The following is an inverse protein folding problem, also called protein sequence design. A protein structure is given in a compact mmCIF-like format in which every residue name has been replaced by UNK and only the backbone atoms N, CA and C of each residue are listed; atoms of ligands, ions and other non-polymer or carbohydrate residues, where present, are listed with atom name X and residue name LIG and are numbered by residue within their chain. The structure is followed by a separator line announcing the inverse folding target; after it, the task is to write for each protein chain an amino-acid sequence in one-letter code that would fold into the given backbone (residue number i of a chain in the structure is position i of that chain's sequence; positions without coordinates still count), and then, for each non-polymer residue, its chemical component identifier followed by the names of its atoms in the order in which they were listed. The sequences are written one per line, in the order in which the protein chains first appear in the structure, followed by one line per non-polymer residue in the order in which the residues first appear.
data_IF_300701272771
#
_entry.id   IF_300701272771
#
_cell.length_a   1.000
_cell.length_b   1.000
_cell.length_c   1.000
_cell.angle_alpha   90.00
_cell.angle_beta   90.00
_cell.angle_gamma   90.00
#
_symmetry.space_group_name_H-M   'P 1'
#
loop_
_entity.id
_entity.type
_entity.pdbx_description
1 polymer ?
#
# COMPACT_ATOMS: atom_id res chain seq x y z
N UNK A 1 48.67 -15.22 32.06
CA UNK A 1 48.42 -14.80 30.62
C UNK A 1 47.27 -14.66 30.23
N UNK A 2 46.11 -13.70 30.05
CA UNK A 2 44.81 -13.87 29.66
C UNK A 2 44.08 -12.32 29.81
N UNK A 3 44.83 -11.74 28.60
CA UNK A 3 44.47 -10.19 28.57
C UNK A 3 42.52 -9.82 28.38
N UNK A 4 41.74 -9.73 29.17
CA UNK A 4 40.53 -9.81 28.85
C UNK A 4 40.33 -8.05 28.55
N UNK A 5 40.38 -7.83 26.82
CA UNK A 5 40.15 -7.09 26.35
C UNK A 5 38.49 -6.23 27.14
N UNK A 6 38.74 -5.26 27.43
CA UNK A 6 36.89 -4.45 27.61
C UNK A 6 36.53 -4.42 26.19
N UNK A 7 35.59 -4.90 25.94
CA UNK A 7 34.41 -5.12 25.26
C UNK A 7 33.48 -3.61 24.79
N UNK A 8 33.95 -2.75 24.59
CA UNK A 8 33.49 -1.39 24.47
C UNK A 8 32.02 -1.56 23.92
N UNK A 9 31.28 -2.08 24.51
CA UNK A 9 29.92 -1.89 23.34
C UNK A 9 29.61 -0.35 23.33
N UNK A 10 29.34 -0.59 21.99
CA UNK A 10 29.42 0.79 20.62
C UNK A 10 28.42 1.70 21.94
N UNK A 11 28.42 3.07 21.85
CA UNK A 11 27.57 3.84 22.33
C UNK A 11 26.22 3.39 21.85
N UNK A 12 24.52 3.38 21.85
CA UNK A 12 23.74 3.44 21.25
C UNK A 12 23.39 4.89 20.46
N UNK A 13 23.86 4.83 19.31
CA UNK A 13 22.98 5.83 18.63
C UNK A 13 22.00 6.29 19.15
N UNK A 14 21.68 7.26 19.45
CA UNK A 14 19.74 7.71 19.52
C UNK A 14 19.25 7.08 18.54
N UNK A 15 17.99 6.48 18.65
CA UNK A 15 17.34 5.14 17.53
C UNK A 15 16.81 6.59 17.21
N UNK A 16 16.63 6.67 15.74
CA UNK A 16 15.54 7.52 15.18
C UNK A 16 14.12 7.51 16.24
N UNK A 17 13.78 8.22 16.63
CA UNK A 17 12.20 8.38 17.13
C UNK A 17 11.52 7.32 16.16
N UNK A 18 11.21 5.96 16.95
CA UNK A 18 10.35 4.86 16.64
C UNK A 18 9.12 5.27 15.76
N UNK A 19 8.36 6.85 16.52
CA UNK A 19 7.44 7.09 15.70
C UNK A 19 7.58 8.01 14.09
N UNK A 20 8.58 8.04 13.87
CA UNK A 20 9.26 8.82 12.63
C UNK A 20 9.33 7.34 11.71
N UNK A 21 10.03 6.56 12.27
CA UNK A 21 9.97 5.42 11.15
C UNK A 21 8.76 4.76 10.92
N UNK A 22 8.14 4.89 11.80
CA UNK A 22 6.38 4.05 11.27
C UNK A 22 5.70 5.15 10.62
N UNK A 23 6.24 6.32 11.03
CA UNK A 23 5.28 7.73 9.77
C UNK A 23 6.11 7.33 7.92
N UNK A 24 7.36 6.71 7.89
CA UNK A 24 7.46 6.61 6.98
C UNK A 24 6.86 5.58 6.27
N UNK A 25 6.66 4.62 6.96
CA UNK A 25 6.13 3.10 6.27
C UNK A 25 5.02 2.71 6.66
N UNK A 26 4.18 3.30 7.74
CA UNK A 26 2.51 2.99 7.73
C UNK A 26 1.59 4.84 7.49
N UNK A 27 2.54 5.63 6.75
CA UNK A 27 1.85 6.20 6.14
C UNK A 27 0.99 5.20 5.30
N UNK A 28 -0.15 5.11 5.89
CA UNK A 28 -1.80 5.05 4.98
C UNK A 28 -1.65 6.19 3.89
N UNK A 29 -0.89 5.06 2.69
CA UNK A 29 -1.21 6.04 1.52
C UNK A 29 -2.56 6.87 1.62
N UNK A 30 -2.27 8.23 2.15
CA UNK A 30 -3.02 8.84 1.61
C UNK A 30 -3.33 9.10 -0.04
N UNK A 31 -3.65 7.81 -0.48
CA UNK A 31 -4.44 8.15 -1.54
C UNK A 31 -5.33 9.20 -1.01
N UNK A 32 -5.16 10.56 -1.50
CA UNK A 32 -6.60 11.33 -1.41
C UNK A 32 -7.63 10.55 -2.44
N UNK A 33 -8.86 10.58 -2.24
CA UNK A 33 -9.77 10.36 -2.92
C UNK A 33 -9.40 11.56 -4.16
N UNK A 34 -8.16 11.43 -4.80
CA UNK A 34 -8.40 11.43 -6.20
C UNK A 34 -9.70 12.11 -6.46
N UNK A 35 -10.52 13.14 -6.20
CA UNK A 35 -11.76 13.47 -7.17
C UNK A 35 -11.07 13.15 -8.73
N UNK A 36 -10.94 12.28 -8.99
CA UNK A 36 -11.40 11.60 -10.41
C UNK A 36 -12.69 11.74 -10.05
N UNK A 37 -13.43 12.60 -10.70
CA UNK A 37 -15.02 12.60 -10.93
C UNK A 37 -14.45 11.64 -12.37
N UNK A 38 -14.65 10.34 -11.72
CA UNK A 38 -15.46 9.31 -11.92
C UNK A 38 -16.77 9.48 -11.64
N UNK A 39 -17.64 10.25 -11.92
CA UNK A 39 -19.00 10.63 -12.48
C UNK A 39 -19.02 8.65 -12.42
N UNK A 40 -19.78 8.00 -11.46
CA UNK A 40 -20.52 6.92 -11.44
C UNK A 40 -21.14 6.70 -12.90
N UNK A 41 -20.74 6.79 -13.78
CA UNK A 41 -20.92 6.16 -15.07
C UNK A 41 -22.38 5.31 -14.63
N UNK A 42 -24.05 6.00 -14.57
CA UNK A 42 -25.08 5.60 -14.25
C UNK A 42 -25.18 4.39 -14.35
N UNK A 43 -24.92 3.29 -13.63
CA UNK A 43 -25.69 2.19 -14.39
C UNK A 43 -26.80 2.30 -15.03
N UNK A 44 -26.67 2.00 -16.67
CA UNK A 44 -27.92 2.59 -17.40
C UNK A 44 -28.97 1.34 -17.14
N UNK A 45 -29.64 2.05 -16.05
CA UNK A 45 -30.84 1.60 -15.86
C UNK A 45 -32.19 2.52 -16.47
N UNK A 46 -31.93 1.36 -17.82
CA UNK A 46 -32.99 1.33 -18.87
C UNK A 46 -34.35 2.18 -18.61
N UNK A 47 -34.13 3.58 -18.13
CA UNK A 47 -35.43 4.53 -18.36
C UNK A 47 -34.45 5.70 -18.67
N UNK A 48 -35.17 6.31 -19.45
CA UNK A 48 -34.39 7.79 -20.54
C UNK A 48 -33.30 7.88 -21.41
N UNK A 49 -33.40 6.87 -22.24
CA UNK A 49 -32.06 7.24 -23.51
C UNK A 49 -32.80 8.59 -23.94
N UNK A 50 -32.11 9.52 -23.42
CA UNK A 50 -31.42 11.13 -23.70
C UNK A 50 -30.70 10.64 -25.31
N UNK A 51 -31.67 10.80 -26.19
CA UNK A 51 -31.28 10.30 -27.44
C UNK A 51 -29.98 11.03 -28.03
N UNK A 52 -28.82 10.51 -27.68
CA UNK A 52 -27.52 11.03 -27.74
C UNK A 52 -27.21 11.47 -29.50
N UNK A 53 -27.72 10.79 -30.22
CA UNK A 53 -27.41 11.38 -32.15
C UNK A 53 -29.76 11.45 -32.18
N UNK A 54 -29.32 12.61 -32.83
CA UNK A 54 -30.88 12.71 -33.68
C UNK A 54 -30.58 13.05 -34.76
N UNK A 55 -31.75 13.44 -35.86
CA UNK A 55 -31.55 14.07 -37.32
C UNK A 55 -30.90 15.39 -37.60
N UNK A 56 -30.92 16.04 -36.63
CA UNK A 56 -30.51 17.22 -36.46
C UNK A 56 -29.12 17.53 -36.02
N UNK A 57 -28.33 16.11 -35.40
CA UNK A 57 -27.24 16.46 -34.49
C UNK A 57 -26.39 15.79 -35.18
N UNK A 58 -26.42 14.84 -36.20
CA UNK A 58 -25.58 13.56 -36.69
C UNK A 58 -24.70 13.87 -37.02
N UNK A 59 -24.02 15.07 -37.62
CA UNK A 59 -23.03 15.78 -37.88
C UNK A 59 -21.85 16.22 -37.03
N UNK A 60 -22.63 16.99 -35.40
CA UNK A 60 -22.00 17.07 -34.67
C UNK A 60 -21.75 15.95 -33.88
N UNK A 61 -22.42 14.35 -33.37
CA UNK A 61 -22.08 13.43 -32.69
C UNK A 61 -20.80 12.67 -33.76
N UNK A 62 -20.85 12.67 -34.80
CA UNK A 62 -20.12 12.17 -35.76
C UNK A 62 -18.65 12.49 -35.28
N UNK A 63 -18.29 13.89 -35.65
CA UNK A 63 -17.06 15.26 -35.18
C UNK A 63 -16.73 14.62 -33.92
N UNK A 64 -17.70 14.39 -32.93
CA UNK A 64 -17.33 14.33 -31.19
C UNK A 64 -16.63 12.95 -31.03
N UNK A 65 -17.35 11.76 -31.86
CA UNK A 65 -16.92 10.56 -31.68
C UNK A 65 -15.83 10.42 -32.40
N UNK A 66 -15.53 11.05 -33.31
CA UNK A 66 -14.37 10.66 -34.21
C UNK A 66 -12.98 11.37 -33.05
N UNK A 67 -13.46 12.80 -32.14
CA UNK A 67 -12.91 13.27 -31.43
C UNK A 67 -12.47 12.33 -29.90
N UNK A 68 -13.02 12.29 -29.74
CA UNK A 68 -13.25 10.94 -28.43
C UNK A 68 -12.51 9.55 -28.97
N UNK A 69 -12.85 9.10 -30.15
CA UNK A 69 -11.91 7.92 -30.63
C UNK A 69 -10.45 8.55 -31.16
N UNK A 70 -10.02 9.44 -31.23
CA UNK A 70 -8.97 9.95 -30.92
C UNK A 70 -7.91 10.11 -30.21
N UNK A 71 -8.83 10.70 -29.14
CA UNK A 71 -7.94 10.12 -27.85
C UNK A 71 -7.76 9.00 -26.77
N UNK A 72 -8.70 8.24 -27.44
CA UNK A 72 -8.35 6.73 -27.13
C UNK A 72 -7.47 6.30 -28.19
N UNK A 73 -6.68 6.76 -29.31
CA UNK A 73 -5.94 6.22 -30.11
C UNK A 73 -6.68 5.01 -31.39
N UNK A 74 -8.11 5.35 -31.85
CA UNK A 74 -8.78 5.19 -32.33
C UNK A 74 -8.48 5.36 -33.95
N UNK A 75 -8.54 5.21 -35.19
CA UNK A 75 -8.70 5.69 -36.21
C UNK A 75 -9.76 6.46 -36.64
N UNK A 76 -9.97 7.83 -37.17
CA UNK A 76 -11.38 8.38 -38.01
C UNK A 76 -12.35 7.36 -38.56
N UNK A 77 -13.65 7.60 -38.37
CA UNK A 77 -14.36 7.11 -39.60
C UNK A 77 -14.03 7.58 -41.09
N UNK A 78 -13.50 8.59 -41.17
CA UNK A 78 -13.82 9.36 -42.53
C UNK A 78 -12.66 8.47 -43.56
N UNK A 79 -13.00 8.16 -45.10
CA UNK A 79 -11.88 7.13 -45.62
C UNK A 79 -11.35 8.19 -46.25
N UNK A 80 -9.44 8.19 -45.89
CA UNK A 80 -8.67 9.16 -46.80
C UNK A 80 -8.43 10.18 -47.83
N UNK A 81 -9.36 9.05 -49.13
CA UNK A 81 -9.29 9.09 -50.10
C UNK A 81 -11.32 9.98 -50.00
N UNK A 82 -11.90 9.91 -49.52
CA UNK A 82 -13.33 11.14 -49.40
C UNK A 82 -13.41 11.47 -47.72
N UNK A 83 -13.37 12.02 -47.46
CA UNK A 83 -13.37 12.46 -46.20
C UNK A 83 -14.57 13.21 -45.79
N UNK A 84 -15.37 13.06 -46.69
CA UNK A 84 -16.99 12.87 -45.81
C UNK A 84 -17.72 11.83 -45.95
N UNK A 85 -17.24 10.82 -46.62
CA UNK A 85 -17.39 9.36 -46.86
C UNK A 85 -17.27 8.60 -45.40
N UNK A 86 -18.41 8.29 -44.72
CA UNK A 86 -18.23 7.66 -43.55
C UNK A 86 -17.86 6.10 -43.91
N UNK A 87 -17.12 5.40 -43.79
CA UNK A 87 -16.47 4.11 -44.28
C UNK A 87 -17.18 3.23 -43.25
N UNK A 88 -18.12 2.72 -43.62
CA UNK A 88 -18.51 1.49 -42.54
C UNK A 88 -18.14 0.19 -42.01
N UNK A 89 -16.58 -0.08 -42.84
CA UNK A 89 -15.96 -1.15 -42.17
C UNK A 89 -15.10 -0.61 -41.07
N UNK A 90 -14.38 0.86 -41.56
CA UNK A 90 -13.59 1.44 -40.49
C UNK A 90 -14.98 1.63 -39.09
N UNK A 91 -16.08 2.18 -39.06
CA UNK A 91 -16.90 2.28 -38.10
C UNK A 91 -17.21 1.02 -37.24
N UNK A 92 -17.64 -0.54 -37.90
CA UNK A 92 -17.32 -1.66 -37.24
C UNK A 92 -16.54 -2.34 -36.84
N UNK A 93 -15.18 -2.66 -36.89
CA UNK A 93 -13.89 -2.23 -36.65
C UNK A 93 -13.15 -1.44 -35.14
N UNK A 94 -13.66 0.20 -35.35
CA UNK A 94 -13.72 0.67 -34.35
C UNK A 94 -14.77 0.18 -32.73
N UNK A 95 -16.13 0.10 -33.36
CA UNK A 95 -16.79 -0.20 -32.72
C UNK A 95 -16.07 -1.93 -32.18
N UNK A 96 -15.67 -2.92 -32.81
CA UNK A 96 -15.79 -4.27 -32.31
C UNK A 96 -14.04 -3.83 -31.20
N UNK A 97 -13.58 -3.38 -31.75
CA UNK A 97 -12.53 -3.01 -30.95
C UNK A 97 -12.50 -2.25 -29.30
N UNK A 98 -13.62 -1.51 -29.57
CA UNK A 98 -13.81 -0.70 -28.60
C UNK A 98 -14.52 -1.38 -27.47
N UNK A 99 -15.13 -2.59 -27.63
CA UNK A 99 -16.06 -3.74 -26.61
C UNK A 99 -14.63 -4.83 -26.21
N UNK A 100 -14.47 -4.46 -27.15
CA UNK A 100 -13.04 -5.43 -26.43
C UNK A 100 -11.79 -4.52 -25.44
N UNK A 101 -11.77 -3.36 -25.86
CA UNK A 101 -10.61 -2.45 -24.53
C UNK A 101 -11.94 -1.97 -24.02
N UNK A 102 -13.02 -2.56 -23.66
CA UNK A 102 -13.86 -2.26 -22.57
C UNK A 102 -13.94 -3.77 -21.75
N UNK A 103 -13.80 -4.79 -22.36
CA UNK A 103 -13.52 -6.26 -21.58
C UNK A 103 -12.55 -6.28 -21.17
N UNK A 104 -11.30 -6.03 -21.97
CA UNK A 104 -10.21 -5.89 -21.19
C UNK A 104 -9.71 -5.20 -20.00
N UNK A 105 -10.50 -3.78 -20.15
CA UNK A 105 -10.67 -2.87 -19.00
C UNK A 105 -11.60 -3.39 -17.87
N UNK A 106 -12.51 -4.27 -17.94
CA UNK A 106 -13.34 -4.69 -16.85
C UNK A 106 -12.13 -5.77 -16.46
N UNK A 107 -11.57 -7.01 -16.81
CA UNK A 107 -10.90 -7.64 -16.47
C UNK A 107 -9.86 -7.17 -15.39
N UNK A 108 -8.86 -5.82 -15.97
CA UNK A 108 -8.04 -5.38 -15.57
C UNK A 108 -8.83 -5.33 -14.06
N UNK A 109 -9.79 -4.06 -14.29
CA UNK A 109 -10.19 -3.75 -12.99
C UNK A 109 -10.42 -4.61 -11.79
N UNK A 110 -11.05 -5.97 -12.36
CA UNK A 110 -11.56 -7.15 -11.56
C UNK A 110 -9.80 -7.69 -10.92
N UNK A 111 -8.67 -7.64 -11.53
CA UNK A 111 -7.66 -8.34 -11.19
C UNK A 111 -7.09 -7.20 -10.01
N UNK A 112 -7.32 -5.85 -10.43
CA UNK A 112 -6.62 -4.97 -9.67
C UNK A 112 -7.54 -5.01 -7.89
N UNK A 113 -9.08 -5.15 -8.17
CA UNK A 113 -9.74 -5.36 -6.83
C UNK A 113 -9.40 -6.52 -6.10
N UNK A 114 -8.87 -7.54 -7.02
CA UNK A 114 -8.76 -8.73 -6.32
C UNK A 114 -6.61 -8.57 -5.26
N UNK A 115 -5.83 -8.12 -6.08
CA UNK A 115 -4.81 -7.83 -6.14
C UNK A 115 -4.86 -6.38 -4.64
N UNK A 116 -5.69 -5.80 -4.83
CA UNK A 116 -5.70 -4.82 -3.77
C UNK A 116 -6.22 -5.26 -2.24
N UNK A 117 -7.41 -6.12 -2.48
CA UNK A 117 -7.73 -7.45 -1.25
C UNK A 117 -6.77 -7.81 -1.07
N UNK A 118 -6.37 -8.65 -1.25
CA UNK A 118 -4.86 -9.51 -0.97
C UNK A 118 -3.49 -8.85 -0.05
N UNK A 119 -3.81 -7.55 -0.65
CA UNK A 119 -2.36 -6.28 0.06
C UNK A 119 -3.04 -5.98 0.93
N UNK A 120 -4.65 -5.81 1.05
CA UNK A 120 -5.17 -5.17 2.64
C UNK A 120 -4.73 -6.46 3.33
N UNK A 121 -5.03 -7.75 3.12
CA UNK A 121 -4.69 -8.70 4.29
C UNK A 121 -3.23 -8.99 4.55
N UNK A 122 -2.82 -8.65 3.83
CA UNK A 122 -1.01 -8.98 4.07
C UNK A 122 -0.83 -7.64 4.60
N UNK A 123 -1.02 -6.42 4.64
CA UNK A 123 -0.91 -5.48 5.46
C UNK A 123 -1.68 -5.55 7.33
N UNK A 124 -2.76 -5.49 6.91
CA UNK A 124 -3.05 -6.52 7.77
C UNK A 124 -2.37 -7.21 9.02
N UNK A 125 -2.03 -8.49 8.35
CA UNK A 125 -1.24 -9.78 8.76
C UNK A 125 0.34 -9.09 9.67
N UNK A 126 0.67 -8.57 8.42
CA UNK A 126 1.90 -7.58 9.07
C UNK A 126 1.84 -6.33 10.13
N UNK A 127 0.82 -6.06 10.32
CA UNK A 127 0.23 -5.00 11.21
C UNK A 127 0.01 -5.58 12.50
N UNK A 128 -0.42 -6.62 12.78
CA UNK A 128 -0.60 -7.31 14.11
C UNK A 128 0.20 -8.40 14.46
N UNK A 129 1.05 -8.69 13.30
CA UNK A 129 2.55 -9.16 13.55
C UNK A 129 3.80 -8.03 14.43
N UNK A 130 3.31 -7.01 14.07
CA UNK A 130 4.18 -5.94 14.65
C UNK A 130 3.81 -5.71 16.25
N UNK A 131 2.14 -5.44 15.74
CA UNK A 131 2.25 -5.11 17.03
C UNK A 131 2.15 -6.67 18.22
N UNK A 132 2.50 -7.86 17.89
CA UNK A 132 2.79 -8.80 18.96
C UNK A 132 4.15 -8.88 18.97
N UNK A 133 5.38 -8.51 17.86
CA UNK A 133 6.89 -8.69 18.18
C UNK A 133 7.15 -7.59 19.34
N UNK A 134 6.38 -6.45 19.14
CA UNK A 134 6.51 -4.78 20.15
C UNK A 134 5.97 -5.54 21.54
N UNK A 135 5.02 -6.15 21.94
CA UNK A 135 4.61 -6.41 22.81
C UNK A 135 5.40 -7.24 23.52
N UNK A 136 6.14 -8.52 22.55
CA UNK A 136 6.84 -9.46 23.26
C UNK A 136 8.66 -8.72 23.78
N UNK A 137 8.71 -7.74 23.12
CA UNK A 137 9.97 -6.88 23.12
C UNK A 137 9.90 -6.34 24.58
N UNK A 138 8.54 -5.55 25.04
CA UNK A 138 8.46 -4.72 25.96
C UNK A 138 8.45 -5.98 27.18
N UNK A 139 7.92 -6.73 26.91
CA UNK A 139 7.75 -8.03 27.94
C UNK A 139 9.52 -8.70 28.09
N UNK A 140 10.04 -9.07 27.14
CA UNK A 140 11.53 -9.25 27.53
C UNK A 140 12.47 -8.03 28.10
N UNK A 141 12.13 -6.88 27.72
CA UNK A 141 12.87 -5.56 28.73
C UNK A 141 12.45 -5.63 30.10
N UNK A 142 11.08 -6.04 30.63
CA UNK A 142 10.65 -6.13 31.78
C UNK A 142 11.26 -7.62 32.61
N UNK A 143 11.63 -8.42 31.80
CA UNK A 143 11.89 -9.45 32.37
C UNK A 143 13.79 -9.42 32.83
N UNK A 144 14.27 -9.16 31.98
CA UNK A 144 15.91 -8.79 31.55
C UNK A 144 15.98 -7.51 32.96
N UNK A 145 15.06 -6.62 33.05
CA UNK A 145 15.36 -5.77 34.14
C UNK A 145 15.01 -6.11 35.33
N UNK A 146 13.64 -7.40 35.60
CA UNK A 146 13.85 -8.09 37.01
C UNK A 146 14.97 -9.26 37.09
N UNK A 147 15.45 -9.49 36.17
CA UNK A 147 16.40 -10.95 36.02
C UNK A 147 18.02 -9.66 36.90
N UNK A 148 17.72 -8.71 36.46
CA UNK A 148 19.14 -7.78 36.78
C UNK A 148 19.05 -7.55 37.84
N UNK A 149 18.09 -7.27 38.78
CA UNK A 149 17.48 -6.57 39.74
C UNK A 149 17.65 -7.94 40.79
N UNK A 150 17.45 -9.19 40.78
CA UNK A 150 17.52 -10.28 41.11
C UNK A 150 19.53 -10.77 41.49
N UNK A 151 20.13 -10.68 40.02
CA UNK A 151 21.31 -10.83 40.42
C UNK A 151 21.84 -9.52 41.20
N UNK A 152 21.95 -8.43 41.42
CA UNK A 152 22.20 -6.92 42.40
C UNK A 152 21.84 -7.66 43.44
N UNK A 153 20.57 -8.23 44.17
CA UNK A 153 20.51 -8.85 45.10
C UNK A 153 21.03 -9.91 45.67
N UNK A 154 21.69 -10.97 44.78
CA UNK A 154 22.43 -11.81 44.66
C UNK A 154 23.24 -11.70 45.00
N UNK A 155 24.30 -10.53 44.33
CA UNK A 155 25.78 -10.06 44.46
C UNK A 155 26.12 -9.59 45.80
N UNK A 156 24.48 -8.68 46.41
CA UNK A 156 24.90 -8.21 47.82
C UNK A 156 25.04 -8.98 49.13
N UNK A 157 24.09 -9.76 48.55
CA UNK A 157 24.03 -11.30 49.91
C UNK A 157 25.32 -12.05 49.88
N UNK A 158 26.16 -12.35 48.30
CA UNK A 158 27.95 -12.62 48.61
C UNK A 158 28.83 -12.47 49.06
N UNK A 159 28.93 -10.74 48.85
CA UNK A 159 29.27 -9.98 49.63
C UNK A 159 29.47 -9.84 50.83
N UNK A 160 28.05 -9.77 51.72
CA UNK A 160 27.81 -10.00 53.36
C UNK A 160 28.15 -10.89 53.80
N UNK A 161 27.92 -12.22 53.00
CA UNK A 161 28.36 -13.53 53.41
C UNK A 161 30.00 -13.12 53.15
N UNK A 162 30.63 -13.39 52.36
CA UNK A 162 32.13 -13.23 51.88
C UNK A 162 32.62 -12.17 53.32
N UNK A 163 32.07 -10.99 53.27
CA UNK A 163 32.92 -10.51 54.53
C UNK A 163 32.62 -11.05 56.12
N UNK A 164 31.62 -11.36 56.60
CA UNK A 164 31.59 -12.49 57.41
C UNK A 164 32.23 -13.36 57.53
N UNK A 165 32.89 -14.48 56.63
CA UNK A 165 33.86 -15.05 56.51
C UNK A 165 35.04 -14.56 56.81
N UNK A 166 34.79 -13.59 56.05
CA UNK A 166 36.40 -13.05 56.16
C UNK A 166 36.58 -12.58 57.83
N UNK A 167 35.82 -12.20 58.65
CA UNK A 167 35.94 -11.16 59.88
C UNK A 167 35.83 -12.99 61.12
N UNK A 168 35.38 -13.58 60.48
CA UNK A 168 35.21 -14.98 61.51
C UNK A 168 36.52 -15.99 61.40
N UNK A 169 37.56 -15.83 60.40
CA UNK A 169 38.83 -16.57 60.13
C UNK A 169 39.90 -15.07 60.67
N UNK A 170 39.61 -14.04 60.95
CA UNK A 170 40.56 -13.00 61.89
C UNK A 170 40.46 -13.05 63.17
N UNK A 171 39.16 -13.77 63.73
CA UNK A 171 38.94 -13.94 65.23
C UNK A 171 39.82 -15.58 65.57
#
# INVERSE_FOLDING_TARGET
MGDWRAVIMPEQEPSPDSKEFNYRYTSRSHMSPHNSFIETLPLFTSHNLSLFCTKENVEQCIAYLNQELATLGFPSFYTEEAPRELNLETILNCMYDLLQLHRKGLRMLEDMETQNLKSSSNMDHLYHSQVKLKDQLELSRREVISLQEKDRQQQLKNRTLHNLLKNEKEE
#
